data_IF_909768537875
#
_entry.id   IF_909768537875
#
_cell.length_a   1.000
_cell.length_b   1.000
_cell.length_c   1.000
_cell.angle_alpha   90.00
_cell.angle_beta   90.00
_cell.angle_gamma   90.00
#
_symmetry.space_group_name_H-M   'P 1'
#
loop_
_entity.id
_entity.type
_entity.pdbx_description
1 polymer ?
#
# COMPACT_ATOMS: atom_id res chain seq x y z
N UNK A 1 -3.66 14.04 -26.15
CA UNK A 1 -4.74 13.16 -25.49
C UNK A 1 -6.00 13.62 -24.99
N UNK A 2 -7.49 13.44 -24.78
CA UNK A 2 -8.38 14.26 -24.52
C UNK A 2 -9.07 14.41 -23.07
N UNK A 3 -9.98 15.01 -22.64
CA UNK A 3 -9.65 15.59 -20.97
C UNK A 3 -9.90 13.97 -20.83
N UNK A 4 -9.72 14.01 -19.85
CA UNK A 4 -9.38 12.77 -18.91
C UNK A 4 -10.53 12.94 -18.32
N UNK A 5 -11.32 11.62 -17.31
CA UNK A 5 -12.60 11.79 -17.02
C UNK A 5 -12.34 11.58 -15.52
N UNK A 6 -12.71 12.28 -14.84
CA UNK A 6 -12.95 11.82 -12.95
C UNK A 6 -13.19 10.11 -13.08
N UNK A 7 -12.33 9.40 -12.37
CA UNK A 7 -12.47 8.31 -11.92
C UNK A 7 -13.14 8.11 -10.46
N UNK A 8 -14.49 7.20 -10.35
CA UNK A 8 -14.96 7.13 -9.24
C UNK A 8 -15.36 5.49 -9.07
N UNK A 9 -14.98 5.09 -7.82
CA UNK A 9 -14.92 3.74 -7.35
C UNK A 9 -15.40 4.03 -6.32
N UNK A 10 -16.80 2.83 -6.33
CA UNK A 10 -17.86 2.62 -4.94
C UNK A 10 -17.24 1.69 -4.26
N UNK A 11 -17.44 1.58 -2.63
CA UNK A 11 -17.11 1.02 -1.94
C UNK A 11 -16.87 -0.64 -2.50
N UNK A 12 -15.49 -0.98 -2.28
CA UNK A 12 -15.53 -2.68 -3.36
C UNK A 12 -14.99 -2.69 -4.56
N UNK A 13 -15.58 -1.91 -5.06
CA UNK A 13 -15.80 -1.85 -6.18
C UNK A 13 -14.32 -1.79 -7.27
N UNK A 14 -13.08 -2.05 -6.51
CA UNK A 14 -11.85 -1.76 -6.80
C UNK A 14 -11.14 -3.06 -7.47
N UNK A 15 -9.97 -3.00 -7.91
CA UNK A 15 -9.24 -3.81 -8.95
C UNK A 15 -8.86 -5.06 -7.59
N UNK A 16 -9.33 -5.95 -7.56
CA UNK A 16 -8.90 -7.40 -6.45
C UNK A 16 -7.89 -7.85 -6.68
N UNK A 17 -6.13 -7.59 -5.90
CA UNK A 17 -5.25 -8.88 -6.47
C UNK A 17 -5.00 -9.30 -5.26
N UNK A 18 -5.38 -10.20 -4.69
CA UNK A 18 -5.30 -10.95 -3.09
C UNK A 18 -5.58 -9.69 -2.30
N UNK A 19 -5.19 -9.60 -1.31
CA UNK A 19 -5.51 -9.09 -0.23
C UNK A 19 -5.08 -7.80 -0.53
N UNK A 20 -5.21 -6.95 -1.69
CA UNK A 20 -4.95 -5.60 -1.96
C UNK A 20 -6.27 -5.30 -2.96
N UNK A 21 -6.91 -4.25 -2.95
CA UNK A 21 -7.95 -3.59 -3.58
C UNK A 21 -7.50 -2.09 -4.05
N UNK A 22 -7.28 -2.21 -5.64
CA UNK A 22 -6.66 -1.34 -6.18
C UNK A 22 -7.76 -0.22 -6.29
N UNK A 23 -7.86 1.19 -6.02
CA UNK A 23 -8.57 2.02 -6.30
C UNK A 23 -8.04 3.33 -7.38
N UNK A 24 -6.94 3.41 -7.46
CA UNK A 24 -6.39 4.16 -8.84
C UNK A 24 -4.94 3.49 -9.46
N UNK A 25 -5.33 2.80 -10.28
CA UNK A 25 -4.88 2.06 -11.00
C UNK A 25 -4.38 2.62 -12.35
N UNK A 26 -2.86 1.75 -13.04
CA UNK A 26 -2.17 2.74 -13.62
C UNK A 26 -2.71 2.81 -14.76
N UNK A 27 -3.94 2.45 -15.41
CA UNK A 27 -4.65 2.68 -16.20
C UNK A 27 -5.58 4.20 -16.09
N UNK A 28 -5.47 4.37 -15.07
CA UNK A 28 -6.26 5.37 -14.75
C UNK A 28 -5.42 6.29 -14.58
N UNK A 29 -4.49 6.86 -13.98
CA UNK A 29 -3.22 7.82 -13.63
C UNK A 29 -1.75 7.22 -13.64
N UNK A 30 -0.71 7.82 -14.19
CA UNK A 30 0.80 7.59 -14.46
C UNK A 30 1.05 7.64 -13.50
N UNK A 31 0.61 8.54 -12.10
CA UNK A 31 1.23 9.54 -11.10
C UNK A 31 1.40 8.81 -9.87
N UNK A 32 0.48 8.00 -9.78
CA UNK A 32 -0.05 7.09 -8.38
C UNK A 32 -1.08 5.91 -8.54
N UNK A 33 -0.64 5.04 -7.55
CA UNK A 33 -1.50 4.08 -7.61
C UNK A 33 -1.70 3.62 -6.09
N UNK A 34 -3.29 4.20 -5.70
CA UNK A 34 -3.85 3.98 -4.29
C UNK A 34 -4.61 2.48 -4.05
N UNK A 35 -4.32 2.18 -2.86
CA UNK A 35 -5.59 0.98 -2.99
C UNK A 35 -5.12 0.56 -1.32
N UNK A 36 -6.33 -0.27 -0.95
CA UNK A 36 -6.29 -0.74 0.40
C UNK A 36 -6.01 -2.07 0.63
N UNK A 37 -5.20 -1.96 1.51
CA UNK A 37 -4.68 -3.32 1.90
C UNK A 37 -5.17 -4.06 2.98
N UNK A 38 -5.45 -5.32 3.43
CA UNK A 38 -5.62 -5.95 4.43
C UNK A 38 -4.70 -6.93 4.32
N UNK A 39 -4.69 -7.14 6.14
CA UNK A 39 -3.60 -8.00 6.63
C UNK A 39 -4.12 -8.34 7.61
N UNK A 40 -3.95 -10.22 7.35
CA UNK A 40 -4.68 -10.83 8.38
C UNK A 40 -3.71 -10.37 9.96
N UNK A 41 -4.42 -11.27 11.24
CA UNK A 41 -3.73 -11.90 12.15
C UNK A 41 -2.86 -11.95 12.01
N UNK A 42 -1.64 -12.07 12.31
CA UNK A 42 0.12 -12.86 12.60
C UNK A 42 0.61 -13.06 10.88
N UNK A 43 0.10 -12.09 10.32
CA UNK A 43 0.36 -12.35 8.69
C UNK A 43 1.60 -11.45 8.83
N UNK A 44 2.98 -11.95 8.10
CA UNK A 44 3.67 -10.85 7.53
C UNK A 44 4.00 -10.31 6.24
N UNK A 45 3.99 -8.89 5.75
CA UNK A 45 3.89 -8.28 4.43
C UNK A 45 4.85 -9.12 3.96
N UNK A 46 5.65 -8.24 2.76
CA UNK A 46 6.65 -9.00 1.91
C UNK A 46 7.91 -9.28 2.77
N UNK A 47 9.01 -9.94 2.12
CA UNK A 47 9.99 -9.69 2.43
C UNK A 47 10.77 -8.10 2.36
N UNK A 48 11.83 -7.96 3.09
CA UNK A 48 12.44 -6.53 3.27
C UNK A 48 12.66 -6.40 1.21
N UNK A 49 12.14 -4.83 1.36
CA UNK A 49 12.90 -4.45 -0.20
C UNK A 49 13.14 -3.57 -0.51
N UNK A 50 13.18 -2.62 -1.58
CA UNK A 50 13.46 -1.25 -2.10
C UNK A 50 12.63 -1.15 -3.56
N UNK A 51 12.50 0.02 -3.49
CA UNK A 51 11.51 0.81 -4.78
C UNK A 51 13.20 1.70 -5.23
N UNK A 52 13.41 1.79 -6.67
CA UNK A 52 14.13 2.56 -6.93
C UNK A 52 13.97 3.80 -7.15
N UNK A 53 12.57 4.01 -7.46
CA UNK A 53 12.25 5.08 -8.17
C UNK A 53 10.77 5.68 -7.62
N UNK A 54 10.00 4.81 -6.77
CA UNK A 54 9.02 4.89 -5.94
C UNK A 54 9.06 5.24 -4.72
N UNK A 55 7.84 6.45 -3.93
CA UNK A 55 8.19 6.73 -2.89
C UNK A 55 6.65 5.63 -2.87
N UNK A 56 6.96 4.65 -1.04
CA UNK A 56 5.70 4.07 -0.71
C UNK A 56 5.32 4.47 0.42
N UNK A 57 3.99 4.75 0.39
CA UNK A 57 3.01 5.26 1.61
C UNK A 57 2.26 4.44 1.71
N UNK A 58 1.68 4.78 3.66
CA UNK A 58 0.70 3.88 4.17
C UNK A 58 0.42 4.66 5.16
N UNK A 59 -1.09 4.22 5.21
CA UNK A 59 -1.97 5.40 5.94
C UNK A 59 -2.47 4.05 7.00
N UNK A 60 -2.81 4.27 8.01
CA UNK A 60 -3.76 2.97 9.36
C UNK A 60 -4.65 3.37 9.21
N UNK A 61 -5.87 3.10 8.90
CA UNK A 61 -7.13 2.76 8.93
C UNK A 61 -7.51 1.89 10.24
N UNK A 62 -6.89 0.62 10.37
CA UNK A 62 -7.65 -0.01 11.18
C UNK A 62 -6.96 -1.41 11.83
N UNK A 63 -6.46 -1.44 12.89
CA UNK A 63 -5.49 -2.65 13.79
C UNK A 63 -4.26 -1.97 13.98
N UNK A 64 -3.35 -2.54 13.89
CA UNK A 64 -1.88 -2.67 14.48
C UNK A 64 -0.95 -3.32 13.54
N UNK A 65 0.12 -2.43 12.69
CA UNK A 65 1.16 -3.11 12.02
C UNK A 65 2.21 -2.44 12.98
N UNK A 66 3.83 -3.40 12.44
CA UNK A 66 4.56 -3.24 13.24
C UNK A 66 5.68 -2.85 11.35
N UNK A 67 5.89 -1.28 11.30
CA UNK A 67 6.70 -1.18 9.97
C UNK A 67 8.50 -1.13 10.39
N UNK A 68 9.12 -2.16 9.43
CA UNK A 68 10.44 -2.02 9.71
C UNK A 68 11.00 -1.48 8.43
N UNK A 69 11.52 -0.16 8.88
CA UNK A 69 11.86 0.95 7.76
C UNK A 69 13.62 1.34 8.20
N UNK A 70 14.57 0.68 7.32
CA UNK A 70 15.84 1.24 7.23
C UNK A 70 16.57 0.17 8.52
N UNK A 71 15.95 -1.02 8.70
CA UNK A 71 16.47 -1.42 9.75
C UNK A 71 15.75 -0.72 11.42
N UNK A 72 15.06 -0.24 11.25
CA UNK A 72 14.24 0.36 12.51
C UNK A 72 12.88 0.09 12.68
N UNK A 73 12.22 -0.57 13.53
CA UNK A 73 10.81 -1.01 14.15
C UNK A 73 9.90 0.14 14.57
N UNK A 74 8.97 0.96 13.50
CA UNK A 74 7.71 1.73 14.04
C UNK A 74 7.02 0.85 14.08
N UNK A 75 5.51 0.95 15.02
CA UNK A 75 4.54 0.52 15.79
C UNK A 75 3.67 1.37 15.18
N UNK A 76 2.67 0.73 14.07
CA UNK A 76 1.73 2.33 13.56
C UNK A 76 0.39 1.44 13.89
N UNK A 77 -0.41 2.96 14.41
CA UNK A 77 -1.80 2.48 14.72
C UNK A 77 -2.33 2.83 14.04
N UNK A 78 -3.63 2.98 14.15
CA UNK A 78 -4.73 3.96 13.35
C UNK A 78 -4.55 5.41 13.47
N UNK A 79 -4.37 5.84 12.05
CA UNK A 79 -4.17 7.64 12.24
C UNK A 79 -2.15 7.53 11.39
N UNK A 80 -1.66 6.70 11.96
CA UNK A 80 -0.11 6.85 11.39
C UNK A 80 0.38 7.14 10.45
N UNK A 81 0.94 7.60 9.49
CA UNK A 81 1.47 7.68 8.66
C UNK A 81 2.96 7.17 8.30
N UNK A 82 3.18 6.61 7.47
CA UNK A 82 4.47 6.19 7.63
C UNK A 82 4.68 6.59 5.36
N UNK A 83 5.96 6.89 5.43
CA UNK A 83 6.39 7.14 3.95
C UNK A 83 7.98 6.63 4.15
N UNK A 84 8.27 5.51 2.75
CA UNK A 84 9.26 5.57 3.01
C UNK A 84 10.04 5.88 1.32
N UNK A 85 11.02 6.62 1.36
CA UNK A 85 11.36 6.94 0.04
C UNK A 85 12.15 5.94 -0.82
N UNK A 86 12.58 6.22 -2.25
CA UNK A 86 13.03 5.27 -3.17
C UNK A 86 14.42 4.85 -1.83
N UNK A 87 14.39 3.88 -2.59
CA UNK A 87 15.94 3.44 -2.01
C UNK A 87 16.18 2.75 -0.59
N UNK A 88 14.91 2.98 0.08
CA UNK A 88 15.13 2.35 1.23
C UNK A 88 14.33 1.41 1.85
N UNK A 89 15.14 0.22 2.61
CA UNK A 89 14.60 -1.08 2.58
C UNK A 89 13.82 -0.95 3.78
N UNK A 90 12.37 -1.83 3.40
CA UNK A 90 11.06 -1.48 4.39
C UNK A 90 10.53 -2.90 4.37
N UNK A 91 9.83 -2.97 5.20
CA UNK A 91 8.61 -4.60 5.33
C UNK A 91 7.51 -3.95 6.37
N UNK A 92 6.63 -4.89 7.04
CA UNK A 92 5.80 -4.85 7.80
C UNK A 92 5.24 -6.31 8.41
N UNK A 93 4.75 -6.17 9.30
CA UNK A 93 4.03 -7.39 9.64
C UNK A 93 3.10 -7.22 10.83
N UNK A 94 1.89 -7.71 10.86
CA UNK A 94 0.83 -7.93 12.03
C UNK A 94 1.21 -9.03 12.54
N UNK A 95 1.35 -8.23 13.96
CA UNK A 95 1.58 -9.69 15.02
C UNK A 95 0.45 -9.69 15.96
N UNK A 96 -0.38 -9.18 15.86
CA UNK A 96 -1.74 -8.95 16.69
C UNK A 96 -2.77 -10.33 16.34
N UNK A 97 -3.74 -10.31 16.79
CA UNK A 97 -4.73 -11.37 17.20
C UNK A 97 -5.94 -10.49 15.69
N UNK A 98 -6.07 -9.41 15.48
CA UNK A 98 -6.94 -8.12 14.39
C UNK A 98 -6.26 -8.23 13.52
N UNK A 99 -7.29 -7.77 12.35
CA UNK A 99 -6.90 -8.03 10.84
C UNK A 99 -6.61 -6.31 11.21
N UNK A 100 -5.29 -5.99 9.93
CA UNK A 100 -5.20 -4.72 9.79
C UNK A 100 -5.38 -4.19 8.75
N UNK A 101 -5.76 -2.71 8.38
CA UNK A 101 -5.93 -2.36 6.94
C UNK A 101 -5.21 -1.41 6.96
N UNK A 102 -5.05 -0.59 5.90
CA UNK A 102 -4.00 0.93 5.49
C UNK A 102 -4.38 0.99 4.36
N UNK A 103 -4.33 2.46 4.00
CA UNK A 103 -4.14 2.85 2.52
C UNK A 103 -2.51 2.79 2.24
N UNK A 104 -2.49 2.43 0.98
CA UNK A 104 -1.30 1.84 0.14
C UNK A 104 -0.98 2.87 -0.69
N UNK A 105 0.47 4.18 -1.30
CA UNK A 105 0.02 5.05 -2.27
C UNK A 105 1.70 4.97 -2.66
N UNK A 106 1.46 4.07 -4.20
CA UNK A 106 2.74 4.11 -4.75
C UNK A 106 3.30 5.45 -5.84
N UNK A 107 3.77 5.86 -5.45
CA UNK A 107 4.08 6.85 -6.37
C UNK A 107 5.34 7.00 -7.32
N UNK A 108 5.67 6.93 -8.25
CA UNK A 108 4.84 6.64 -9.71
C UNK A 108 3.59 5.48 -9.85
N UNK A 109 2.94 5.63 -10.40
CA UNK A 109 1.83 4.19 -10.68
C UNK A 109 2.88 2.83 -11.28
N UNK A 110 2.87 1.58 -11.22
CA UNK A 110 3.05 0.76 -11.70
C UNK A 110 2.99 -0.56 -10.91
N UNK A 111 3.13 -0.28 -9.80
CA UNK A 111 2.53 -1.70 -8.71
C UNK A 111 1.83 -1.87 -8.79
N UNK A 112 0.47 -1.72 -9.66
CA UNK A 112 -0.38 -2.77 -9.83
C UNK A 112 -0.42 -3.90 -10.98
N UNK A 113 0.85 -3.05 -11.84
CA UNK A 113 1.00 -4.04 -12.75
C UNK A 113 1.95 -4.91 -12.63
N UNK A 114 3.09 -4.63 -11.52
CA UNK A 114 3.91 -5.36 -11.32
C UNK A 114 2.96 -6.73 -10.35
N UNK A 115 1.98 -6.56 -9.41
CA UNK A 115 1.39 -7.77 -8.44
C UNK A 115 0.13 -8.36 -9.32
N UNK A 116 -0.17 -7.70 -10.17
CA UNK A 116 -1.35 -8.29 -11.08
C UNK A 116 -0.86 -9.26 -12.24
N UNK A 117 0.46 -9.50 -12.57
CA UNK A 117 0.92 -10.33 -13.41
C UNK A 117 1.66 -10.28 -14.27
#
# INVERSE_FOLDING_TARGET
MGAERAVVVEAGDGQHVGNVEFLARSIDTERFNLAIVTIEPHRSGPESHVHAEEDDSFYMLEGELVFTVDGEDVTARPGTFVLVPPGVPHTFANHTDEQARFVNVHAPAGFDRRIAG
#
